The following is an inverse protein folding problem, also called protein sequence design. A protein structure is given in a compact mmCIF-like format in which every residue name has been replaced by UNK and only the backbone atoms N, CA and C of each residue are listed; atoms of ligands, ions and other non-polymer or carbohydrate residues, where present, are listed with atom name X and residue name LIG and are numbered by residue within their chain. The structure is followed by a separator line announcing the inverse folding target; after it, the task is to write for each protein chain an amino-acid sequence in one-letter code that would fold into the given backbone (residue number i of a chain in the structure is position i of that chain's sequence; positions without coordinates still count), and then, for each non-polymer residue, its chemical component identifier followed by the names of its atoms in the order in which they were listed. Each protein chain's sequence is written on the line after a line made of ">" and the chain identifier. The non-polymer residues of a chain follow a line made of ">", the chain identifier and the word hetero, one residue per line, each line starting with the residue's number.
data_IF_872066755421
#
_entry.id   IF_872066755421
#
_cell.length_a   1.000
_cell.length_b   1.000
_cell.length_c   1.000
_cell.angle_alpha   90.00
_cell.angle_beta   90.00
_cell.angle_gamma   90.00
#
_symmetry.space_group_name_H-M   'P 1'
#
loop_
_entity.id
_entity.type
_entity.pdbx_description
1 polymer ?
#
# COMPACT_ATOMS: atom_id res chain seq x y z
N UNK A 1 8.01 -5.64 2.25
CA UNK A 1 8.81 -5.85 2.87
C UNK A 1 8.99 -7.33 2.59
N UNK A 2 9.69 -8.43 2.12
CA UNK A 2 9.87 -9.80 2.00
C UNK A 2 10.48 -10.49 0.83
N UNK A 3 10.16 -9.53 -0.43
CA UNK A 3 11.43 -9.51 -1.39
C UNK A 3 12.59 -8.80 -1.60
N UNK A 4 13.70 -9.73 -2.27
CA UNK A 4 14.75 -9.21 -2.39
C UNK A 4 14.40 -8.14 -3.35
N UNK A 5 15.69 -7.24 -3.05
CA UNK A 5 15.95 -5.65 -3.96
C UNK A 5 15.58 -5.91 -5.58
N UNK A 6 16.31 -6.58 -6.05
CA UNK A 6 15.98 -7.16 -7.32
C UNK A 6 14.90 -7.53 -7.86
N UNK A 7 13.93 -8.23 -7.19
CA UNK A 7 12.93 -8.36 -7.24
C UNK A 7 11.54 -7.53 -7.27
N UNK A 8 11.89 -6.78 -5.79
CA UNK A 8 10.95 -5.75 -5.92
C UNK A 8 10.70 -4.77 -7.08
N UNK A 9 11.94 -4.33 -7.65
CA UNK A 9 12.29 -3.43 -8.17
C UNK A 9 11.23 -4.06 -10.11
N UNK A 10 11.29 -5.30 -10.16
CA UNK A 10 10.87 -6.15 -11.40
C UNK A 10 9.20 -5.25 -11.35
N UNK A 11 9.15 -5.14 -12.94
CA UNK A 11 7.36 -4.00 -13.29
C UNK A 11 6.38 -5.29 -12.61
N UNK A 12 6.26 -6.26 -12.88
CA UNK A 12 5.30 -7.24 -12.49
C UNK A 12 4.76 -7.58 -11.12
N UNK A 13 6.07 -6.97 -10.47
CA UNK A 13 5.77 -6.41 -8.86
C UNK A 13 5.36 -5.43 -8.85
N UNK A 14 4.98 -4.22 -9.89
CA UNK A 14 5.10 -2.73 -9.41
C UNK A 14 3.36 -2.76 -10.52
N UNK A 15 2.16 -2.82 -9.62
CA UNK A 15 0.99 -2.59 -10.27
C UNK A 15 0.76 -1.01 -10.36
N UNK A 16 0.29 -0.37 -11.72
CA UNK A 16 -0.17 0.72 -11.67
C UNK A 16 -1.68 0.76 -10.87
N UNK A 17 -2.49 1.18 -10.20
CA UNK A 17 -3.70 1.62 -9.23
C UNK A 17 -4.52 2.11 -10.61
N UNK A 18 -4.54 3.51 -10.30
CA UNK A 18 -5.30 4.71 -10.82
C UNK A 18 -4.25 6.22 -10.68
N UNK A 19 -4.71 7.24 -11.60
CA UNK A 19 -4.43 8.40 -11.38
C UNK A 19 -5.81 9.20 -11.74
N UNK A 20 -6.04 10.40 -11.38
CA UNK A 20 -7.46 10.75 -11.11
C UNK A 20 -7.60 12.24 -10.70
N UNK A 21 -7.65 13.44 -11.87
CA UNK A 21 -7.51 14.73 -11.30
C UNK A 21 -8.72 15.76 -10.99
N UNK A 22 -10.03 14.82 -10.42
CA UNK A 22 -10.65 14.83 -9.72
C UNK A 22 -11.00 14.24 -8.21
N UNK A 23 -10.45 12.99 -8.27
CA UNK A 23 -10.41 12.53 -6.72
C UNK A 23 -9.05 12.56 -6.28
N UNK A 24 -9.07 13.10 -4.41
CA UNK A 24 -7.57 13.23 -3.73
C UNK A 24 -7.01 11.80 -4.20
N UNK A 25 -5.60 12.06 -3.83
CA UNK A 25 -5.15 10.55 -3.20
C UNK A 25 -5.63 10.04 -2.28
N UNK A 26 -6.25 10.84 -1.67
CA UNK A 26 -6.94 10.26 0.00
C UNK A 26 -8.07 9.03 -0.20
N UNK A 27 -8.86 9.69 -1.19
CA UNK A 27 -9.98 9.21 -2.18
C UNK A 27 -9.75 8.41 -2.83
N UNK A 28 -8.67 7.96 -3.88
CA UNK A 28 -7.68 7.18 -4.10
C UNK A 28 -7.25 5.76 -3.28
N UNK A 29 -6.74 5.88 -2.62
CA UNK A 29 -5.92 5.19 -1.60
C UNK A 29 -7.29 4.51 -0.73
N UNK A 30 -8.36 4.64 -0.18
CA UNK A 30 -9.48 4.49 0.59
C UNK A 30 -10.18 3.10 -0.30
N UNK A 31 -9.81 2.91 -1.26
CA UNK A 31 -10.23 1.84 -2.04
C UNK A 31 -9.55 0.92 -2.42
N UNK A 32 -8.21 1.03 -2.50
CA UNK A 32 -7.54 0.00 -2.20
C UNK A 32 -7.14 -0.14 -0.71
N UNK A 33 -7.23 0.35 0.34
CA UNK A 33 -7.75 0.21 1.60
C UNK A 33 -8.47 -0.97 1.98
N UNK A 34 -9.82 -0.39 1.29
CA UNK A 34 -10.80 -1.69 1.77
C UNK A 34 -10.72 -2.97 0.95
N UNK A 35 -10.53 -2.79 -0.12
CA UNK A 35 -9.83 -4.24 -0.47
C UNK A 35 -8.47 -4.93 -0.01
N UNK A 36 -6.99 -4.28 0.38
CA UNK A 36 -6.13 -5.37 1.16
C UNK A 36 -7.36 -5.52 2.52
N UNK A 37 -7.98 -5.03 3.62
CA UNK A 37 -8.65 -4.76 3.99
C UNK A 37 -9.26 -6.10 4.71
N UNK A 38 -10.36 -6.27 3.57
CA UNK A 38 -11.43 -7.53 3.23
C UNK A 38 -9.48 -8.62 2.53
N UNK A 39 -8.66 -8.47 2.42
CA UNK A 39 -7.87 -9.54 2.41
C UNK A 39 -7.17 -9.70 3.40
N UNK A 40 -6.95 -8.80 4.13
CA UNK A 40 -6.39 -9.39 5.37
C UNK A 40 -7.66 -10.06 6.85
N UNK A 41 -8.68 -9.75 6.40
CA UNK A 41 -10.02 -10.34 7.55
C UNK A 41 -10.79 -12.09 6.42
N UNK A 42 -10.31 -11.72 5.63
CA UNK A 42 -10.74 -13.13 4.68
C UNK A 42 -10.25 -14.06 4.05
N UNK A 43 -8.75 -13.32 3.90
CA UNK A 43 -7.76 -14.25 3.28
C UNK A 43 -8.05 -14.31 1.65
N UNK A 44 -7.03 -14.55 0.44
CA UNK A 44 -7.51 -14.47 -0.88
C UNK A 44 -6.84 -16.26 -1.02
N UNK A 45 -7.65 -16.77 -1.43
CA UNK A 45 -7.41 -18.10 -2.24
C UNK A 45 -6.53 -18.10 -3.33
N UNK A 46 -5.20 -18.58 -3.71
CA UNK A 46 -4.47 -18.69 -4.59
C UNK A 46 -4.04 -20.07 -4.77
N UNK A 47 -3.72 -20.35 -5.86
CA UNK A 47 -2.97 -21.84 -6.35
C UNK A 47 -1.45 -21.37 -6.09
N UNK A 48 -0.60 -22.16 -5.03
CA UNK A 48 0.77 -22.41 -5.68
C UNK A 48 1.28 -23.50 -6.07
N UNK A 49 2.10 -22.92 -7.33
CA UNK A 49 2.56 -23.48 -7.92
C UNK A 49 3.62 -24.43 -7.30
N UNK A 50 4.30 -24.17 -7.24
CA UNK A 50 5.62 -25.02 -6.26
C UNK A 50 5.04 -26.29 -5.64
N UNK A 51 3.96 -25.97 -4.60
CA UNK A 51 3.48 -27.37 -3.66
C UNK A 51 2.25 -27.44 -4.13
N UNK A 52 1.79 -27.53 -5.71
CA UNK A 52 0.69 -27.72 -6.35
C UNK A 52 -0.84 -27.72 -5.14
N UNK A 53 -1.12 -26.43 -4.30
CA UNK A 53 -2.27 -26.83 -3.42
C UNK A 53 -2.68 -25.40 -3.68
N UNK A 54 -3.98 -25.48 -2.88
CA UNK A 54 -4.78 -24.26 -2.65
C UNK A 54 -4.05 -23.74 -1.21
N UNK A 55 -3.59 -21.95 -1.15
CA UNK A 55 -3.49 -21.94 -0.86
C UNK A 55 -3.73 -20.19 -0.36
N UNK A 56 -3.65 -19.81 1.77
CA UNK A 56 -4.57 -18.65 1.95
C UNK A 56 -3.80 -17.58 2.31
N UNK A 57 -3.36 -16.51 1.16
CA UNK A 57 -2.66 -15.50 0.94
C UNK A 57 -3.45 -14.23 1.83
N UNK A 58 -3.06 -14.13 2.97
CA UNK A 58 -3.23 -13.04 4.35
C UNK A 58 -2.46 -11.82 4.02
N UNK A 59 -2.78 -10.92 3.55
CA UNK A 59 -1.93 -9.29 3.47
C UNK A 59 -2.04 -8.73 4.85
N UNK A 60 -0.52 -8.33 4.68
CA UNK A 60 -0.92 -7.02 6.02
C UNK A 60 -0.20 -5.81 5.52
N UNK A 61 -0.70 -4.44 5.91
CA UNK A 61 -0.02 -3.22 6.25
C UNK A 61 1.05 -3.18 6.98
N UNK A 62 1.99 -2.88 6.35
CA UNK A 62 3.17 -2.50 7.08
C UNK A 62 3.55 -1.56 7.19
N UNK A 63 3.40 -0.60 6.19
CA UNK A 63 3.60 0.81 6.56
C UNK A 63 3.11 1.23 4.76
N UNK A 64 2.14 2.87 4.79
CA UNK A 64 2.24 3.56 3.82
C UNK A 64 3.22 4.00 3.40
N UNK A 65 3.56 3.89 2.19
CA UNK A 65 4.55 4.57 1.90
C UNK A 65 4.17 5.87 0.72
N UNK A 66 5.40 6.66 1.02
CA UNK A 66 5.19 8.43 0.08
C UNK A 66 6.16 9.00 0.23
N UNK A 67 6.53 9.92 -1.00
CA UNK A 67 7.03 11.30 -0.68
C UNK A 67 6.65 12.65 0.03
N UNK A 68 7.28 13.19 0.81
CA UNK A 68 7.13 14.07 1.31
C UNK A 68 5.69 15.08 1.55
N UNK A 69 5.41 15.53 0.36
CA UNK A 69 4.08 16.01 0.06
C UNK A 69 2.89 14.86 -0.07
N UNK A 70 3.07 13.71 -0.27
CA UNK A 70 2.07 12.88 -0.32
C UNK A 70 1.87 11.99 1.52
N UNK A 71 3.13 12.17 1.94
CA UNK A 71 2.65 11.60 2.92
C UNK A 71 1.95 12.96 4.00
N UNK A 72 2.30 13.86 4.16
CA UNK A 72 1.67 14.60 4.44
C UNK A 72 0.68 15.05 4.55
N UNK A 73 -0.15 14.66 3.22
CA UNK A 73 -1.87 14.81 3.22
C UNK A 73 -2.32 13.62 3.95
N UNK A 74 -1.34 12.11 3.68
CA UNK A 74 -1.83 10.91 4.42
C UNK A 74 -2.06 10.78 5.76
N UNK A 75 -1.44 11.80 6.38
CA UNK A 75 -0.95 11.98 8.12
C UNK A 75 -1.40 12.99 8.60
N UNK A 76 -1.98 14.24 7.65
CA UNK A 76 -3.22 15.56 7.94
C UNK A 76 -1.84 16.57 8.42
N UNK A 77 -0.44 16.23 8.07
CA UNK A 77 0.31 17.11 8.47
C UNK A 77 0.74 17.91 8.00
N UNK A 78 0.99 19.02 8.53
CA UNK A 78 1.29 20.37 7.44
C UNK A 78 2.79 20.76 6.76
N UNK A 79 3.36 19.16 6.81
CA UNK A 79 4.38 19.28 5.79
C UNK A 79 5.45 20.24 6.06
N UNK A 80 6.39 20.23 5.21
CA UNK A 80 8.01 21.65 5.79
C UNK A 80 7.83 22.48 6.39
N UNK A 81 6.53 22.91 6.33
CA UNK A 81 6.50 24.32 7.17
C UNK A 81 6.15 24.34 8.62
N UNK A 82 6.25 22.88 9.01
CA UNK A 82 5.96 22.35 10.21
C UNK A 82 6.74 22.68 11.86
N UNK A 83 6.73 22.97 12.86
CA UNK A 83 7.76 23.02 13.62
C UNK A 83 8.24 21.73 14.43
N UNK A 84 7.19 20.67 14.43
CA UNK A 84 7.21 19.38 15.26
C UNK A 84 7.44 18.63 13.06
N UNK A 85 8.15 17.69 13.22
CA UNK A 85 9.20 17.23 12.06
C UNK A 85 8.35 15.60 12.25
N UNK A 86 7.31 15.34 13.03
CA UNK A 86 6.95 13.78 13.48
C UNK A 86 5.33 14.03 12.37
N UNK A 87 5.24 12.81 12.00
CA UNK A 87 3.70 12.43 11.56
C UNK A 87 2.60 11.34 12.28
N UNK A 88 3.34 10.97 13.64
CA UNK A 88 2.73 10.24 13.98
C UNK A 88 2.71 10.43 15.58
N UNK A 89 3.68 11.39 16.17
CA UNK A 89 3.60 11.96 17.39
C UNK A 89 3.47 13.25 16.40
#
# INVERSE_FOLDING_TARGET
>A
AGLPREDIHLPYNIHFFSTSNLASPLEMMESLTEYCSCGSECGWSAWDCLYEEEVLLVPWGIALQGDNPMQSELSAHIGLTGKCFCRVC
#
